data_IF_944325473819
#
_entry.id   IF_944325473819
#
_cell.length_a   1.000
_cell.length_b   1.000
_cell.length_c   1.000
_cell.angle_alpha   90.00
_cell.angle_beta   90.00
_cell.angle_gamma   90.00
#
_symmetry.space_group_name_H-M   'P 1'
#
loop_
_entity.id
_entity.type
_entity.pdbx_description
1 polymer ?
#
# COMPACT_ATOMS: atom_id res chain seq x y z
N UNK A 1 -3.39 -13.59 81.48
CA UNK A 1 -3.56 -14.37 82.87
C UNK A 1 -4.92 -15.30 82.42
N UNK A 2 -4.09 -16.58 82.50
CA UNK A 2 -4.91 -18.47 82.97
C UNK A 2 -5.77 -18.29 82.13
N UNK A 3 -5.84 -19.26 81.44
CA UNK A 3 -5.93 -20.91 81.76
C UNK A 3 -6.96 -21.45 82.35
N UNK A 4 -8.11 -22.16 82.42
CA UNK A 4 -8.53 -23.71 82.59
C UNK A 4 -9.65 -24.01 81.99
N UNK A 5 -9.71 -25.03 80.91
CA UNK A 5 -10.14 -26.34 81.41
C UNK A 5 -11.41 -26.36 82.67
N UNK A 6 -12.21 -27.18 82.11
CA UNK A 6 -13.04 -28.22 82.35
C UNK A 6 -13.44 -29.12 80.81
N UNK A 7 -13.14 -30.00 80.47
CA UNK A 7 -13.82 -31.65 80.94
C UNK A 7 -15.57 -32.03 80.83
N UNK A 8 -15.93 -32.22 79.89
CA UNK A 8 -16.26 -34.08 79.93
C UNK A 8 -17.46 -34.51 78.81
N UNK A 9 -17.72 -35.27 77.79
CA UNK A 9 -17.48 -36.73 78.00
C UNK A 9 -17.62 -37.42 76.80
N UNK A 10 -16.76 -38.34 76.69
CA UNK A 10 -16.81 -39.32 75.54
C UNK A 10 -17.98 -39.82 75.26
N UNK A 11 -18.34 -39.50 73.70
CA UNK A 11 -19.26 -41.58 73.37
C UNK A 11 -18.80 -41.26 71.77
N UNK A 12 -18.30 -42.20 71.58
CA UNK A 12 -17.73 -42.95 70.00
C UNK A 12 -18.89 -43.38 69.43
N UNK A 13 -19.27 -42.68 67.98
CA UNK A 13 -19.87 -43.20 66.70
C UNK A 13 -18.97 -42.89 65.82
N UNK A 14 -18.60 -43.87 65.20
CA UNK A 14 -17.71 -43.73 64.00
C UNK A 14 -18.60 -43.68 62.72
N UNK A 15 -18.12 -42.18 62.05
CA UNK A 15 -18.81 -42.52 60.92
C UNK A 15 -17.32 -42.27 60.08
N UNK A 16 -18.00 -43.75 59.30
CA UNK A 16 -17.45 -44.12 58.05
C UNK A 16 -17.46 -43.16 57.11
N UNK A 17 -16.78 -41.99 56.84
CA UNK A 17 -16.44 -40.90 55.48
C UNK A 17 -15.85 -41.99 55.22
N UNK A 18 -16.68 -42.80 53.75
CA UNK A 18 -16.33 -43.46 52.46
C UNK A 18 -15.91 -41.80 51.50
N UNK A 19 -14.58 -41.41 51.55
CA UNK A 19 -14.38 -40.51 50.65
C UNK A 19 -14.15 -41.64 49.33
N UNK A 20 -14.77 -41.52 48.57
CA UNK A 20 -14.79 -42.20 47.09
C UNK A 20 -13.32 -41.55 46.54
N UNK A 21 -12.35 -42.29 46.44
CA UNK A 21 -11.09 -41.67 45.74
C UNK A 21 -11.73 -42.05 44.46
N UNK A 22 -12.31 -41.17 43.83
CA UNK A 22 -11.88 -40.45 42.58
C UNK A 22 -10.72 -41.10 41.63
N UNK A 23 -10.20 -41.88 41.42
CA UNK A 23 -9.32 -42.53 40.42
C UNK A 23 -9.00 -41.30 39.46
N UNK A 24 -8.25 -40.71 39.57
CA UNK A 24 -7.79 -39.44 38.64
C UNK A 24 -7.33 -40.36 37.42
N UNK A 25 -8.35 -40.58 36.42
CA UNK A 25 -7.65 -40.70 35.15
C UNK A 25 -7.06 -39.45 34.83
N UNK A 26 -5.77 -39.76 34.77
CA UNK A 26 -4.75 -39.45 33.74
C UNK A 26 -5.48 -39.02 32.15
N UNK A 27 -6.04 -37.56 32.04
CA UNK A 27 -6.29 -37.05 30.57
C UNK A 27 -5.08 -37.07 30.26
N UNK A 28 -5.06 -37.72 29.28
CA UNK A 28 -4.14 -37.87 27.89
C UNK A 28 -3.64 -36.31 27.77
N UNK A 29 -2.77 -35.75 28.01
CA UNK A 29 -2.44 -34.46 27.18
C UNK A 29 -2.55 -34.68 25.86
N UNK A 30 -3.50 -34.47 25.27
CA UNK A 30 -3.13 -34.71 24.09
C UNK A 30 -2.71 -33.69 23.06
N UNK A 31 -1.56 -34.44 22.30
CA UNK A 31 -0.87 -33.58 21.76
C UNK A 31 -1.28 -32.40 20.74
N UNK A 32 -0.57 -31.14 20.97
CA UNK A 32 -1.42 -29.97 19.81
C UNK A 32 -1.79 -31.07 18.69
N UNK A 33 -2.31 -30.34 17.87
CA UNK A 33 -2.61 -31.03 16.14
C UNK A 33 -0.94 -30.88 15.86
N UNK A 34 -1.16 -31.76 14.67
CA UNK A 34 0.44 -31.39 13.88
C UNK A 34 0.65 -30.08 13.38
N UNK A 35 1.41 -29.67 13.27
CA UNK A 35 1.39 -28.37 12.73
C UNK A 35 1.36 -28.85 10.94
N UNK A 36 0.78 -28.41 10.07
CA UNK A 36 0.85 -28.68 8.82
C UNK A 36 2.12 -28.80 8.06
N UNK A 37 2.81 -29.67 7.41
CA UNK A 37 3.97 -29.38 6.87
C UNK A 37 3.44 -28.82 5.32
N UNK A 38 4.28 -27.55 4.98
CA UNK A 38 4.25 -26.23 4.30
C UNK A 38 4.64 -27.08 3.22
N UNK A 39 3.75 -26.70 1.95
CA UNK A 39 4.41 -26.94 0.55
C UNK A 39 3.81 -26.02 -0.17
N UNK A 40 4.97 -25.35 -1.49
CA UNK A 40 4.47 -24.03 -2.25
C UNK A 40 3.63 -23.99 -3.26
N UNK A 41 2.23 -25.01 -3.26
CA UNK A 41 1.49 -24.90 -4.13
C UNK A 41 0.42 -23.87 -4.68
N UNK A 42 0.83 -22.93 -5.40
CA UNK A 42 -0.08 -21.94 -6.03
C UNK A 42 -1.14 -23.08 -6.48
N UNK A 43 -2.42 -22.57 -6.52
CA UNK A 43 -3.77 -22.58 -6.77
C UNK A 43 -3.84 -22.46 -8.23
N UNK A 44 -4.72 -23.39 -9.00
CA UNK A 44 -5.21 -23.31 -10.38
C UNK A 44 -5.54 -22.46 -10.58
N UNK A 45 -6.00 -22.29 -11.84
CA UNK A 45 -6.65 -20.56 -12.43
C UNK A 45 -8.31 -21.44 -12.37
N UNK A 46 -8.55 -23.03 -12.32
CA UNK A 46 -9.60 -23.66 -12.31
C UNK A 46 -10.11 -23.66 -11.07
N UNK A 47 -9.10 -24.27 -10.41
CA UNK A 47 -9.41 -23.68 -8.74
C UNK A 47 -9.94 -22.21 -8.03
N UNK A 48 -9.62 -21.44 -8.95
CA UNK A 48 -9.70 -20.04 -8.18
C UNK A 48 -11.03 -19.79 -8.82
N UNK A 49 -11.44 -19.98 -10.74
CA UNK A 49 -12.48 -20.14 -10.93
C UNK A 49 -13.90 -20.87 -10.45
N UNK A 50 -13.73 -22.04 -10.20
CA UNK A 50 -14.87 -22.95 -9.33
C UNK A 50 -14.78 -22.52 -7.75
N UNK A 51 -13.78 -21.43 -7.44
CA UNK A 51 -14.21 -20.67 -5.56
C UNK A 51 -15.27 -19.31 -6.32
N UNK A 52 -14.62 -19.21 -7.32
CA UNK A 52 -15.50 -17.60 -7.81
C UNK A 52 -16.63 -18.01 -8.32
N UNK A 53 -16.74 -18.97 -8.69
CA UNK A 53 -18.59 -19.41 -9.24
C UNK A 53 -19.25 -19.89 -8.21
N UNK A 54 -18.95 -20.54 -6.78
CA UNK A 54 -19.28 -21.10 -5.83
C UNK A 54 -19.58 -19.61 -4.94
N UNK A 55 -18.91 -18.52 -5.02
CA UNK A 55 -19.19 -17.31 -4.19
C UNK A 55 -19.68 -15.77 -5.22
N UNK A 56 -19.64 -15.81 -6.49
CA UNK A 56 -20.04 -15.21 -7.06
C UNK A 56 -21.30 -15.70 -8.27
N UNK A 57 -21.14 -16.56 -8.45
CA UNK A 57 -22.12 -17.28 -9.47
C UNK A 57 -23.40 -17.00 -9.75
N UNK A 58 -24.44 -17.06 -8.15
CA UNK A 58 -25.73 -16.54 -7.98
C UNK A 58 -26.34 -15.40 -8.63
N UNK A 59 -25.15 -14.34 -8.76
CA UNK A 59 -25.53 -13.11 -9.45
C UNK A 59 -24.91 -12.32 -11.19
N UNK A 60 -26.30 -12.63 -11.93
CA UNK A 60 -25.46 -12.84 -13.38
C UNK A 60 -24.81 -11.64 -13.66
N UNK A 61 -24.80 -10.86 -12.61
CA UNK A 61 -24.75 -8.91 -13.01
C UNK A 61 -23.02 -9.19 -12.73
N UNK A 62 -22.61 -10.50 -11.62
CA UNK A 62 -20.88 -10.31 -11.89
C UNK A 62 -20.52 -11.16 -12.36
N UNK A 63 -19.52 -10.46 -12.83
CA UNK A 63 -18.22 -11.10 -13.56
C UNK A 63 -17.38 -11.49 -13.29
N UNK A 64 -15.48 -12.11 -13.52
CA UNK A 64 -14.58 -12.11 -13.06
C UNK A 64 -13.73 -12.07 -13.92
N UNK A 65 -12.56 -11.64 -13.89
CA UNK A 65 -10.83 -12.20 -14.65
C UNK A 65 -10.28 -12.50 -13.23
N UNK A 66 -9.20 -13.38 -13.16
CA UNK A 66 -8.01 -13.50 -12.51
C UNK A 66 -6.81 -12.77 -13.42
N UNK A 67 -6.38 -11.95 -13.10
CA UNK A 67 -5.48 -10.70 -13.07
C UNK A 67 -3.99 -11.28 -12.90
N UNK A 68 -3.79 -12.11 -11.60
CA UNK A 68 -2.48 -12.96 -11.41
C UNK A 68 -2.75 -13.95 -10.05
N UNK A 69 -2.13 -14.90 -10.34
CA UNK A 69 -1.84 -15.89 -9.06
C UNK A 69 -0.38 -16.12 -9.17
N UNK A 70 0.14 -15.52 -7.52
CA UNK A 70 1.83 -15.20 -7.03
C UNK A 70 1.63 -15.42 -5.64
N UNK A 71 3.29 -15.79 -5.43
CA UNK A 71 3.20 -15.93 -4.06
C UNK A 71 3.00 -14.53 -3.07
N UNK A 72 2.34 -14.62 -2.22
CA UNK A 72 2.39 -13.46 -0.95
C UNK A 72 3.63 -13.16 -0.60
N UNK A 73 3.69 -11.55 0.26
CA UNK A 73 4.99 -11.30 1.26
C UNK A 73 4.74 -12.11 2.03
N UNK A 74 3.59 -12.62 2.75
CA UNK A 74 3.44 -13.65 3.83
C UNK A 74 3.92 -14.88 3.57
N UNK A 75 4.70 -15.51 4.42
CA UNK A 75 5.05 -16.91 4.24
C UNK A 75 3.79 -17.89 4.02
N UNK A 76 3.55 -18.68 3.46
CA UNK A 76 2.18 -19.55 3.59
C UNK A 76 1.36 -19.09 2.97
N UNK A 77 1.25 -18.25 2.22
CA UNK A 77 0.14 -17.72 1.78
C UNK A 77 0.40 -17.12 -0.18
N UNK A 78 -0.35 -17.44 -0.92
CA UNK A 78 -0.18 -17.00 -1.93
C UNK A 78 -1.54 -16.08 -2.17
N UNK A 79 -1.10 -15.19 -3.28
CA UNK A 79 -2.30 -13.86 -3.39
C UNK A 79 -2.37 -14.36 -4.50
N UNK A 80 -4.12 -14.12 -4.62
CA UNK A 80 -4.79 -14.19 -5.92
C UNK A 80 -5.44 -12.96 -6.43
N UNK A 81 -4.85 -12.21 -7.68
CA UNK A 81 -5.56 -11.04 -7.96
C UNK A 81 -6.92 -10.84 -8.97
N UNK A 82 -8.00 -11.03 -8.66
CA UNK A 82 -9.59 -11.06 -9.19
C UNK A 82 -9.50 -9.69 -9.53
N UNK A 83 -10.37 -9.33 -11.31
CA UNK A 83 -11.01 -8.04 -11.30
C UNK A 83 -12.39 -8.58 -11.33
N UNK A 84 -13.03 -8.43 -10.52
CA UNK A 84 -14.85 -8.04 -10.29
C UNK A 84 -15.14 -7.48 -11.35
N UNK A 85 -16.23 -7.20 -12.28
CA UNK A 85 -16.79 -7.01 -12.89
C UNK A 85 -18.55 -6.68 -12.60
N UNK A 86 -18.73 -5.81 -11.96
CA UNK A 86 -20.27 -5.14 -12.10
C UNK A 86 -21.02 -4.37 -12.63
N UNK A 87 -22.30 -3.63 -12.51
CA UNK A 87 -22.60 -2.76 -12.68
C UNK A 87 -22.16 -1.56 -12.88
N UNK A 88 -21.79 -1.68 -11.14
CA UNK A 88 -21.20 -0.25 -10.79
C UNK A 88 -19.57 -0.05 -11.34
N UNK A 89 -19.21 -0.74 -12.10
CA UNK A 89 -17.56 -0.79 -12.94
C UNK A 89 -16.66 -2.11 -12.42
N UNK A 90 -15.69 -2.07 -12.33
CA UNK A 90 -14.49 -3.29 -12.28
C UNK A 90 -13.60 -2.49 -10.83
N UNK A 91 -13.79 -3.89 -10.05
CA UNK A 91 -12.93 -3.78 -9.03
C UNK A 91 -11.88 -4.42 -8.66
N UNK A 92 -10.70 -3.82 -8.47
CA UNK A 92 -9.76 -5.20 -8.39
C UNK A 92 -9.90 -6.21 -6.71
N UNK A 93 -10.31 -7.16 -6.66
CA UNK A 93 -10.58 -7.79 -5.38
C UNK A 93 -9.12 -8.88 -4.79
N UNK A 94 -8.10 -8.53 -4.24
CA UNK A 94 -7.72 -9.23 -3.93
C UNK A 94 -7.78 -10.04 -2.53
N UNK A 95 -7.44 -11.88 -2.78
CA UNK A 95 -7.39 -12.96 -1.43
C UNK A 95 -6.09 -13.27 -1.41
N UNK A 96 -6.20 -13.79 -0.06
CA UNK A 96 -4.90 -14.87 -0.13
C UNK A 96 -4.85 -16.47 0.09
N UNK A 97 -4.67 -17.20 -0.43
CA UNK A 97 -5.22 -18.37 -0.59
C UNK A 97 -4.26 -18.93 0.58
N UNK A 98 -4.17 -20.39 1.65
CA UNK A 98 -3.66 -20.70 2.57
C UNK A 98 -2.91 -21.86 1.56
N UNK A 99 -1.73 -22.17 2.11
CA UNK A 99 -1.24 -23.39 1.95
C UNK A 99 -1.48 -25.03 1.43
N UNK A 100 -2.99 -25.03 2.44
CA UNK A 100 -3.19 -26.61 2.04
C UNK A 100 -4.52 -26.33 1.23
N UNK A 101 -4.76 -25.03 0.78
CA UNK A 101 -5.46 -24.84 -0.44
C UNK A 101 -7.02 -24.72 -0.08
N UNK A 102 -7.29 -24.59 1.13
CA UNK A 102 -8.63 -24.91 1.90
C UNK A 102 -9.10 -23.89 1.77
N UNK A 103 -8.89 -22.74 2.85
CA UNK A 103 -9.11 -21.84 3.02
C UNK A 103 -8.36 -20.12 2.74
N UNK A 104 -9.24 -19.33 2.48
CA UNK A 104 -9.37 -18.09 1.37
C UNK A 104 -8.98 -16.69 2.74
N UNK A 105 -8.61 -15.76 2.37
CA UNK A 105 -7.88 -15.00 3.85
C UNK A 105 -8.50 -13.35 2.65
N UNK A 106 -9.47 -12.58 3.12
CA UNK A 106 -9.66 -11.37 2.21
C UNK A 106 -9.46 -10.15 3.36
N UNK A 107 -8.67 -9.21 3.00
CA UNK A 107 -7.76 -8.33 3.14
C UNK A 107 -6.66 -7.78 2.81
N UNK A 108 -5.92 -7.06 3.36
CA UNK A 108 -4.69 -6.33 3.24
C UNK A 108 -3.52 -7.20 4.38
N UNK A 109 -2.42 -7.29 3.52
CA UNK A 109 -1.54 -8.01 4.54
C UNK A 109 -0.60 -6.62 4.50
N UNK A 110 -0.77 -6.09 6.11
CA UNK A 110 0.10 -4.81 6.27
C UNK A 110 1.70 -5.42 6.94
N UNK A 111 2.48 -4.57 7.02
CA UNK A 111 3.99 -5.47 7.75
C UNK A 111 3.58 -4.86 8.98
N UNK A 112 4.10 -5.83 9.92
CA UNK A 112 3.85 -6.12 11.36
C UNK A 112 5.69 -6.11 11.82
N UNK A 113 5.58 -5.43 13.44
CA UNK A 113 6.38 -5.75 14.32
C UNK A 113 6.86 -4.22 14.62
N UNK A 114 7.77 -3.99 15.84
CA UNK A 114 8.11 -2.59 16.09
C UNK A 114 8.53 -1.64 15.25
N UNK A 115 9.06 -1.82 13.98
CA UNK A 115 9.26 -0.95 12.68
C UNK A 115 9.14 -1.68 11.68
N UNK A 116 7.45 -1.48 11.58
CA UNK A 116 6.84 -2.11 10.52
C UNK A 116 7.55 -0.97 8.58
N UNK A 117 7.41 -0.42 8.56
CA UNK A 117 8.09 0.61 7.54
C UNK A 117 9.61 0.81 7.44
N UNK A 118 10.40 0.34 8.17
CA UNK A 118 11.64 0.28 7.81
C UNK A 118 12.19 -0.25 6.18
N UNK A 119 11.78 -1.63 6.01
CA UNK A 119 11.99 -2.25 4.82
C UNK A 119 11.75 -1.11 3.54
N UNK A 120 10.46 -0.66 3.47
CA UNK A 120 9.59 0.63 2.75
C UNK A 120 10.61 1.41 2.78
N UNK A 121 10.99 2.24 4.24
CA UNK A 121 12.05 3.35 4.00
C UNK A 121 13.36 2.78 3.46
N UNK A 122 14.01 2.54 3.41
CA UNK A 122 15.25 1.74 3.07
C UNK A 122 14.81 1.60 1.31
N UNK A 123 14.03 1.05 0.85
CA UNK A 123 13.96 0.72 -0.64
C UNK A 123 13.25 2.19 -1.09
N UNK A 124 12.66 2.97 -0.33
CA UNK A 124 12.77 4.66 -0.98
C UNK A 124 13.99 5.09 -1.45
N UNK A 125 14.57 5.15 0.01
CA UNK A 125 16.01 6.15 0.21
C UNK A 125 16.83 5.66 -0.82
N UNK A 126 16.99 3.91 -1.18
CA UNK A 126 17.65 3.97 -1.99
C UNK A 126 17.12 3.95 -3.72
N UNK A 127 15.78 4.23 -4.17
CA UNK A 127 15.95 4.16 -5.35
C UNK A 127 14.74 5.56 -5.85
N UNK A 128 14.65 6.65 -4.73
CA UNK A 128 13.51 7.40 -5.35
C UNK A 128 14.50 8.73 -5.78
N UNK A 129 14.54 9.18 -7.07
CA UNK A 129 15.64 10.01 -7.70
C UNK A 129 14.66 11.14 -8.13
N UNK A 130 13.37 11.45 -7.93
CA UNK A 130 12.73 12.72 -8.78
C UNK A 130 12.75 14.34 -8.09
N UNK A 131 12.32 14.54 -8.46
CA UNK A 131 12.08 15.91 -8.60
C UNK A 131 11.55 16.34 -6.90
N UNK A 132 12.15 16.84 -5.78
CA UNK A 132 11.86 17.23 -4.61
C UNK A 132 11.63 18.72 -4.03
N UNK A 133 10.82 18.96 -3.55
CA UNK A 133 10.62 20.18 -2.80
C UNK A 133 10.90 19.84 -1.34
N UNK A 134 11.24 21.42 -0.32
CA UNK A 134 11.53 20.96 1.55
C UNK A 134 12.53 20.87 1.53
N UNK A 135 13.39 20.99 2.69
CA UNK A 135 14.79 20.32 2.98
C UNK A 135 14.89 19.10 2.90
N UNK A 136 16.68 19.19 2.77
CA UNK A 136 17.22 17.88 2.10
C UNK A 136 17.19 16.96 3.53
N UNK A 137 17.24 17.33 4.51
CA UNK A 137 17.22 17.47 6.16
C UNK A 137 16.54 17.08 6.97
N UNK A 138 15.23 17.06 6.26
CA UNK A 138 14.15 17.03 7.00
C UNK A 138 13.71 15.46 7.25
N UNK A 139 13.01 16.03 8.51
CA UNK A 139 12.93 14.42 9.52
C UNK A 139 11.88 13.87 8.93
N UNK A 140 10.88 14.44 8.26
CA UNK A 140 9.81 13.48 7.57
C UNK A 140 10.07 13.65 5.84
N UNK A 141 10.19 12.39 5.19
CA UNK A 141 9.85 11.62 3.66
C UNK A 141 9.29 11.91 2.97
N UNK A 142 8.45 12.40 2.44
CA UNK A 142 6.84 12.06 1.62
C UNK A 142 7.30 12.16 0.29
N UNK A 143 6.94 10.71 0.29
CA UNK A 143 7.22 10.38 -1.71
C UNK A 143 6.03 9.92 -1.95
N UNK A 144 5.42 10.60 -3.02
CA UNK A 144 4.39 10.72 -4.01
C UNK A 144 4.48 10.28 -5.24
N UNK A 145 4.34 8.27 -5.53
CA UNK A 145 3.87 7.82 -7.05
C UNK A 145 2.83 8.91 -7.30
N UNK A 146 2.74 9.32 -8.32
CA UNK A 146 1.55 9.91 -9.63
C UNK A 146 2.11 9.85 -11.03
N UNK A 147 0.58 10.07 -11.26
CA UNK A 147 0.56 10.29 -12.62
C UNK A 147 -0.24 11.38 -12.72
N UNK A 148 0.53 12.36 -14.27
CA UNK A 148 -0.04 13.50 -14.79
C UNK A 148 -1.60 13.32 -15.27
N UNK A 149 -1.93 12.02 -15.68
CA UNK A 149 -3.38 12.12 -16.63
C UNK A 149 -4.54 11.53 -15.27
N UNK A 150 -3.62 11.24 -14.12
CA UNK A 150 -4.85 10.48 -13.21
C UNK A 150 -5.79 11.79 -12.59
N UNK A 151 -7.28 11.90 -12.47
CA UNK A 151 -8.25 12.99 -12.03
C UNK A 151 -7.60 12.70 -10.48
N UNK A 152 -7.52 11.63 -10.02
CA UNK A 152 -7.76 11.59 -8.28
C UNK A 152 -6.22 11.91 -8.30
N UNK A 153 -5.19 11.94 -8.80
CA UNK A 153 -3.86 12.62 -8.19
C UNK A 153 -3.96 14.18 -8.37
N UNK A 154 -4.55 14.87 -9.60
CA UNK A 154 -5.34 16.10 -9.29
C UNK A 154 -6.04 16.68 -8.24
N UNK A 155 -6.95 15.46 -7.61
CA UNK A 155 -7.77 16.02 -6.91
C UNK A 155 -6.97 16.04 -5.08
N UNK A 156 -6.01 15.41 -5.22
CA UNK A 156 -4.98 15.32 -4.01
C UNK A 156 -4.06 16.16 -4.14
N UNK A 157 -4.04 17.07 -5.13
CA UNK A 157 -2.53 18.26 -4.99
C UNK A 157 -2.63 18.95 -3.90
N UNK A 158 -4.16 19.53 -3.80
CA UNK A 158 -4.09 21.12 -2.81
C UNK A 158 -3.79 20.37 -1.46
N UNK A 159 -4.45 18.99 -1.41
CA UNK A 159 -3.94 18.64 0.16
C UNK A 159 -2.40 18.12 0.31
N UNK A 160 -1.98 17.89 -0.19
CA UNK A 160 -0.59 17.72 -0.49
C UNK A 160 0.00 19.02 -0.29
N UNK A 161 -0.11 19.91 -1.23
CA UNK A 161 0.51 21.60 -1.70
C UNK A 161 0.21 22.13 0.19
N UNK A 162 -0.90 21.71 0.71
CA UNK A 162 -1.27 22.52 2.16
C UNK A 162 -0.42 22.05 3.13
N UNK A 163 0.05 20.38 2.86
CA UNK A 163 1.03 19.94 4.06
C UNK A 163 2.06 20.33 3.47
N UNK A 164 2.98 20.75 2.82
CA UNK A 164 4.07 20.80 2.51
C UNK A 164 4.24 22.51 2.74
N UNK A 165 2.84 23.26 3.02
CA UNK A 165 3.03 24.61 3.08
C UNK A 165 2.97 24.52 4.82
N UNK A 166 2.48 23.70 5.53
CA UNK A 166 2.09 23.83 7.09
C UNK A 166 3.54 22.87 7.73
N UNK A 167 3.36 21.86 7.47
CA UNK A 167 5.01 21.09 7.85
C UNK A 167 6.42 21.32 6.98
N UNK A 168 6.82 22.60 7.83
CA UNK A 168 8.24 23.07 7.06
C UNK A 168 9.54 22.04 7.21
N UNK A 169 9.56 21.17 8.15
CA UNK A 169 10.15 19.72 8.36
C UNK A 169 10.00 18.33 7.46
N UNK A 170 9.21 18.74 6.57
CA UNK A 170 8.96 17.48 5.29
C UNK A 170 9.11 17.78 4.49
N UNK A 171 10.17 16.73 3.27
CA UNK A 171 10.53 16.81 2.08
C UNK A 171 9.18 15.96 1.33
N UNK A 172 9.10 16.57 0.30
CA UNK A 172 8.43 15.86 -0.81
C UNK A 172 9.32 15.68 -1.76
N UNK A 173 8.87 13.88 -2.22
CA UNK A 173 9.79 13.58 -3.91
C UNK A 173 8.86 13.16 -4.78
N UNK A 174 8.73 13.69 -5.66
CA UNK A 174 7.76 12.91 -6.55
C UNK A 174 8.28 12.09 -7.37
N UNK A 175 7.66 10.99 -7.70
CA UNK A 175 7.68 9.88 -8.59
C UNK A 175 7.07 9.71 -9.58
N UNK A 176 7.29 9.39 -10.60
CA UNK A 176 6.83 9.06 -12.08
C UNK A 176 5.97 7.71 -11.64
N UNK A 177 4.60 7.82 -11.90
CA UNK A 177 4.19 6.32 -12.00
C UNK A 177 3.10 6.48 -12.90
N UNK A 178 3.11 6.86 -14.17
CA UNK A 178 2.21 6.76 -15.25
C UNK A 178 1.44 5.13 -15.58
N UNK A 179 0.12 5.48 -14.91
CA UNK A 179 -0.25 4.02 -15.41
C UNK A 179 -0.39 3.18 -16.92
N UNK A 180 -0.77 2.34 -16.99
CA UNK A 180 -0.78 1.46 -18.28
C UNK A 180 -2.32 1.64 -18.97
N UNK A 181 -3.12 2.26 -18.29
CA UNK A 181 -4.77 2.23 -18.87
C UNK A 181 -4.83 4.07 -19.00
N UNK A 182 -3.54 4.65 -18.76
CA UNK A 182 -3.52 5.92 -19.19
C UNK A 182 -3.55 6.42 -20.77
N UNK A 183 -3.57 6.99 -21.70
CA UNK A 183 -2.98 6.44 -22.88
C UNK A 183 -1.98 8.01 -23.35
N UNK A 184 -1.52 9.07 -22.55
CA UNK A 184 -0.78 9.78 -22.46
C UNK A 184 -0.14 10.20 -21.30
N UNK A 185 -0.09 9.42 -20.20
CA UNK A 185 0.61 9.50 -18.97
C UNK A 185 1.85 9.11 -18.80
N UNK A 186 1.79 8.44 -19.60
CA UNK A 186 3.58 7.99 -19.92
C UNK A 186 4.51 9.56 -20.70
N UNK A 187 4.02 10.08 -21.68
CA UNK A 187 4.25 11.09 -22.39
C UNK A 187 4.47 12.40 -21.12
N UNK A 188 3.38 12.74 -20.39
CA UNK A 188 3.24 13.06 -19.64
C UNK A 188 4.76 13.30 -18.36
N UNK A 189 4.87 12.03 -18.20
CA UNK A 189 5.92 11.63 -17.23
C UNK A 189 7.17 11.55 -17.79
N UNK A 190 7.72 11.30 -18.83
CA UNK A 190 8.68 11.74 -19.46
C UNK A 190 9.18 13.71 -20.22
N UNK A 191 8.35 14.25 -20.26
CA UNK A 191 8.34 15.86 -20.10
C UNK A 191 8.58 16.23 -18.60
N UNK A 192 8.16 15.45 -17.67
CA UNK A 192 7.66 15.78 -16.61
C UNK A 192 9.64 16.09 -16.28
N UNK A 193 9.97 14.42 -15.76
CA UNK A 193 11.49 13.93 -15.88
C UNK A 193 12.59 14.94 -16.61
N UNK A 194 12.26 15.22 -17.72
CA UNK A 194 13.08 16.00 -18.29
C UNK A 194 13.42 17.37 -17.87
N UNK A 195 11.98 17.87 -17.37
CA UNK A 195 12.20 19.12 -16.91
C UNK A 195 12.47 19.24 -15.31
N UNK A 196 12.37 18.27 -14.47
CA UNK A 196 12.60 18.17 -13.51
C UNK A 196 14.08 17.95 -12.96
N UNK A 197 14.80 17.34 -13.48
CA UNK A 197 16.38 17.08 -13.42
C UNK A 197 16.99 18.54 -14.35
N UNK A 198 16.05 19.32 -15.13
CA UNK A 198 16.74 21.00 -15.10
C UNK A 198 16.24 22.01 -14.33
N UNK A 199 15.33 21.98 -13.90
CA UNK A 199 14.72 22.74 -13.04
C UNK A 199 13.75 22.19 -12.01
N UNK A 200 13.70 21.66 -10.89
CA UNK A 200 12.78 21.69 -9.73
C UNK A 200 11.49 22.55 -9.48
N UNK A 201 11.82 23.76 -9.73
CA UNK A 201 10.90 25.04 -9.66
C UNK A 201 9.73 24.91 -11.12
N UNK A 202 10.43 24.63 -12.36
CA UNK A 202 9.99 24.58 -13.54
C UNK A 202 8.56 23.11 -13.22
N UNK A 203 9.33 21.98 -12.74
CA UNK A 203 8.80 20.83 -12.59
C UNK A 203 7.58 20.67 -12.09
N UNK A 204 7.14 22.10 -10.89
CA UNK A 204 6.32 21.74 -10.08
C UNK A 204 5.06 22.86 -10.84
N UNK A 205 5.40 23.88 -11.55
CA UNK A 205 4.77 24.57 -12.61
C UNK A 205 4.40 23.36 -13.94
N UNK A 206 4.79 22.85 -14.21
CA UNK A 206 4.31 22.05 -15.18
C UNK A 206 3.46 20.87 -14.60
N UNK A 207 3.83 20.54 -13.44
CA UNK A 207 2.92 19.59 -12.86
C UNK A 207 2.03 20.21 -12.78
N UNK A 208 1.43 21.10 -12.18
CA UNK A 208 0.39 22.11 -11.25
C UNK A 208 -0.53 22.02 -13.08
N UNK A 209 0.39 22.76 -13.90
CA UNK A 209 -0.31 22.98 -15.27
C UNK A 209 -0.82 21.74 -16.05
N UNK A 210 0.10 20.78 -16.10
CA UNK A 210 -0.67 19.49 -16.90
C UNK A 210 -2.03 19.36 -16.08
N UNK A 211 -2.61 19.56 -14.63
CA UNK A 211 -3.58 19.18 -13.86
C UNK A 211 -4.69 20.21 -14.04
N UNK A 212 -4.03 21.14 -14.27
CA UNK A 212 -5.07 22.49 -14.58
C UNK A 212 -5.95 22.15 -15.68
N UNK A 213 -5.10 21.88 -17.11
CA UNK A 213 -5.31 21.64 -18.52
C UNK A 213 -6.00 20.04 -18.38
N UNK A 214 -5.73 19.02 -17.49
CA UNK A 214 -5.76 17.36 -17.67
C UNK A 214 -7.49 17.11 -18.77
N UNK A 215 -8.20 17.39 -18.81
CA UNK A 215 -9.45 17.59 -19.51
C UNK A 215 -9.12 18.04 -21.23
N UNK A 216 -8.01 18.73 -21.46
CA UNK A 216 -8.11 19.26 -22.65
C UNK A 216 -6.88 18.09 -23.38
N UNK A 217 -6.16 17.71 -22.37
CA UNK A 217 -5.11 16.54 -23.42
C UNK A 217 -5.69 15.07 -24.22
N UNK A 218 -5.57 15.03 -25.25
CA UNK A 218 -5.40 13.64 -25.30
C UNK A 218 -4.04 13.25 -26.11
N UNK A 219 -4.15 11.82 -26.29
CA UNK A 219 -3.12 11.36 -27.02
C UNK A 219 -2.61 11.35 -28.23
N UNK A 220 -3.43 12.58 -29.33
CA UNK A 220 -3.48 13.10 -30.22
C UNK A 220 -2.99 14.16 -29.67
N UNK A 221 -3.37 15.21 -29.08
CA UNK A 221 -2.53 16.32 -28.76
C UNK A 221 -1.28 16.35 -27.91
N UNK A 222 -0.85 15.36 -27.02
CA UNK A 222 -0.24 15.24 -26.03
C UNK A 222 1.08 15.82 -26.21
N UNK A 223 2.12 15.74 -27.37
CA UNK A 223 3.01 16.61 -27.49
C UNK A 223 3.28 17.67 -27.67
N UNK A 224 2.01 18.83 -28.68
CA UNK A 224 2.24 19.58 -28.67
C UNK A 224 1.74 20.15 -27.07
N UNK A 225 0.59 20.22 -26.58
CA UNK A 225 0.36 20.96 -25.42
C UNK A 225 1.22 20.39 -24.36
N UNK A 226 1.71 19.08 -24.03
CA UNK A 226 3.09 19.16 -22.84
C UNK A 226 4.12 19.81 -23.07
N UNK A 227 4.75 20.28 -24.56
CA UNK A 227 5.71 21.43 -25.13
C UNK A 227 5.15 22.75 -24.60
N UNK A 228 3.91 23.17 -24.84
CA UNK A 228 3.25 24.37 -24.71
C UNK A 228 3.34 24.94 -23.09
N UNK A 229 2.99 23.76 -22.26
CA UNK A 229 2.70 23.60 -20.72
C UNK A 229 4.58 23.98 -20.67
N UNK A 230 5.18 23.02 -20.94
CA UNK A 230 6.98 22.91 -20.22
C UNK A 230 7.40 24.45 -20.33
N UNK A 231 6.78 25.17 -21.73
CA UNK A 231 7.17 26.51 -22.07
C UNK A 231 6.54 27.39 -20.83
N UNK A 232 5.51 27.01 -20.57
CA UNK A 232 4.87 28.33 -19.76
C UNK A 232 5.67 27.84 -18.66
N UNK A 233 5.97 26.57 -17.92
CA UNK A 233 7.00 26.69 -16.80
C UNK A 233 7.90 26.92 -17.04
N UNK A 234 8.46 27.47 -17.38
CA UNK A 234 10.01 28.50 -17.83
C UNK A 234 10.76 27.09 -18.26
N UNK A 235 10.64 25.86 -18.97
CA UNK A 235 11.54 25.07 -19.34
C UNK A 235 11.59 25.73 -20.85
N UNK A 236 12.64 24.59 -21.82
CA UNK A 236 12.62 25.15 -23.03
C UNK A 236 11.81 23.72 -23.90
N UNK A 237 10.80 24.10 -24.55
CA UNK A 237 10.07 23.40 -24.78
C UNK A 237 10.18 22.36 -25.70
N UNK A 238 10.72 22.69 -26.82
CA UNK A 238 11.78 21.72 -27.93
C UNK A 238 12.62 21.03 -27.12
N UNK A 239 13.26 21.68 -26.69
CA UNK A 239 14.52 20.87 -25.98
C UNK A 239 14.17 19.54 -24.67
N UNK A 240 13.00 20.22 -24.27
CA UNK A 240 12.43 19.12 -23.45
C UNK A 240 11.69 18.22 -23.91
N UNK A 241 11.70 18.56 -25.36
CA UNK A 241 10.34 17.25 -26.30
C UNK A 241 11.46 16.28 -26.63
N UNK A 242 12.51 17.48 -27.08
CA UNK A 242 14.24 16.11 -27.63
C UNK A 242 14.24 14.79 -26.38
N UNK A 243 14.10 15.85 -25.47
CA UNK A 243 14.70 15.01 -24.20
C UNK A 243 13.86 13.93 -23.75
N UNK A 244 12.48 14.29 -23.53
CA UNK A 244 11.63 13.41 -23.53
C UNK A 244 11.06 11.93 -24.38
N UNK A 245 11.99 11.87 -25.48
CA UNK A 245 11.87 11.24 -26.88
C UNK A 245 12.86 9.99 -26.34
N UNK A 246 14.24 10.63 -25.37
CA UNK A 246 15.58 9.45 -25.45
C UNK A 246 15.34 8.97 -24.63
N UNK A 247 15.91 7.14 -25.11
CA UNK A 247 15.81 6.32 -25.06
C UNK A 247 15.99 6.19 -23.01
N UNK A 248 16.97 7.02 -22.82
CA UNK A 248 17.69 6.86 -20.85
C UNK A 248 16.48 7.54 -20.52
N UNK A 249 15.72 8.80 -21.12
CA UNK A 249 14.13 9.15 -20.17
C UNK A 249 12.99 8.05 -20.07
N UNK A 250 13.18 7.28 -20.78
CA UNK A 250 12.11 6.29 -20.54
C UNK A 250 12.34 5.12 -19.61
N UNK A 251 13.91 5.20 -19.82
CA UNK A 251 14.16 3.96 -18.44
C UNK A 251 14.49 4.94 -17.20
N UNK A 252 14.81 6.28 -16.86
CA UNK A 252 14.61 6.75 -15.80
C UNK A 252 12.84 6.72 -15.13
N UNK A 253 11.86 6.79 -16.25
CA UNK A 253 10.64 6.56 -16.08
C UNK A 253 10.36 5.36 -15.33
N UNK A 254 11.28 4.22 -15.91
CA UNK A 254 10.57 2.93 -15.86
C UNK A 254 10.79 2.41 -14.62
N UNK A 255 12.48 2.93 -14.08
CA UNK A 255 12.87 2.78 -12.51
C UNK A 255 12.00 3.65 -11.68
N UNK A 256 11.56 4.56 -12.22
CA UNK A 256 10.71 4.83 -11.02
C UNK A 256 9.47 3.67 -10.97
N UNK A 257 8.46 3.76 -11.86
CA UNK A 257 7.66 2.49 -12.00
C UNK A 257 8.44 1.25 -11.43
N UNK A 258 9.11 0.63 -11.67
CA UNK A 258 10.04 -0.56 -10.59
C UNK A 258 9.87 -0.43 -9.27
N UNK A 259 10.70 1.25 -9.04
CA UNK A 259 10.37 1.36 -7.48
C UNK A 259 9.07 1.17 -6.64
N UNK A 260 7.99 1.62 -7.36
CA UNK A 260 6.46 1.60 -6.99
C UNK A 260 6.20 0.24 -7.35
N UNK A 261 6.62 -0.42 -8.34
CA UNK A 261 5.90 -1.88 -7.74
C UNK A 261 6.87 -2.92 -6.97
N UNK A 262 8.09 -2.57 -6.66
CA UNK A 262 8.48 -2.98 -5.61
C UNK A 262 8.20 -2.80 -4.40
N UNK A 263 7.41 -1.76 -4.06
CA UNK A 263 6.24 -1.34 -3.18
C UNK A 263 5.09 -1.80 -3.03
N UNK A 264 4.42 -2.12 -3.92
CA UNK A 264 3.11 -2.81 -4.08
C UNK A 264 2.32 -1.24 -4.35
N UNK A 265 2.89 -0.69 -5.33
CA UNK A 265 2.13 1.17 -5.54
C UNK A 265 1.03 0.28 -7.07
N UNK A 266 -0.51 0.24 -6.72
CA UNK A 266 -1.16 -0.53 -7.33
C UNK A 266 -2.13 0.56 -8.12
N UNK A 267 -1.67 1.67 -7.67
CA UNK A 267 -2.46 2.81 -7.95
C UNK A 267 -2.03 4.02 -7.55
N UNK A 268 -2.40 5.10 -8.13
CA UNK A 268 -1.75 6.82 -8.12
C UNK A 268 -3.18 7.43 -7.85
N UNK A 269 -3.04 8.65 -6.82
CA UNK A 269 -1.88 8.73 -5.83
C UNK A 269 -1.71 7.79 -4.27
N UNK A 270 -0.29 7.31 -4.63
CA UNK A 270 -0.07 6.83 -3.53
C UNK A 270 1.03 7.41 -2.47
N UNK A 271 0.87 7.64 -1.32
CA UNK A 271 1.83 8.47 -0.77
C UNK A 271 2.78 7.61 0.40
N UNK A 272 4.30 7.92 0.71
CA UNK A 272 4.90 7.22 1.84
C UNK A 272 5.35 8.62 2.67
N UNK A 273 5.07 8.17 4.12
CA UNK A 273 5.16 8.70 5.26
C UNK A 273 6.91 8.39 5.55
N UNK A 274 7.51 7.98 5.50
CA UNK A 274 8.70 7.43 6.11
C UNK A 274 8.28 6.49 5.91
N UNK A 275 8.06 6.41 4.65
CA UNK A 275 8.37 4.24 4.50
C UNK A 275 6.56 3.55 4.77
N UNK A 276 5.41 4.86 5.32
CA UNK A 276 4.65 4.10 5.37
C UNK A 276 3.72 4.68 4.53
N UNK A 277 3.07 3.47 3.55
CA UNK A 277 2.09 3.65 2.81
C UNK A 277 0.61 4.36 2.99
N UNK A 278 0.27 5.07 2.23
CA UNK A 278 -0.93 5.52 2.62
C UNK A 278 -1.74 5.61 0.85
N UNK A 279 -3.12 5.13 0.94
CA UNK A 279 -3.74 4.71 -0.21
C UNK A 279 -4.84 5.89 -0.31
N UNK A 280 -5.20 5.76 -1.07
CA UNK A 280 -6.74 7.18 -1.54
C UNK A 280 -6.47 8.01 -0.70
N UNK A 281 -5.28 8.87 -1.04
CA UNK A 281 -5.15 10.39 -0.80
C UNK A 281 -6.02 11.42 -1.54
N UNK A 282 -6.76 11.20 -2.29
CA UNK A 282 -7.84 11.69 -2.41
C UNK A 282 -9.28 12.10 -1.58
N UNK A 283 -9.11 11.03 -1.36
CA UNK A 283 -10.24 11.15 -0.30
C UNK A 283 -10.07 11.03 1.13
N UNK A 284 -8.37 11.27 1.32
CA UNK A 284 -7.78 11.08 2.93
C UNK A 284 -8.34 12.79 3.13
N UNK A 285 -8.80 13.31 4.78
CA UNK A 285 -9.22 14.20 5.38
C UNK A 285 -7.37 14.62 5.63
N UNK A 286 -7.26 16.24 5.24
CA UNK A 286 -6.15 16.73 5.56
C UNK A 286 -5.13 16.58 7.07
N UNK A 287 -6.39 16.63 8.18
CA UNK A 287 -5.61 16.29 9.90
C UNK A 287 -5.36 14.87 9.75
N UNK A 288 -6.05 14.08 8.87
CA UNK A 288 -5.27 12.86 9.07
C UNK A 288 -3.84 12.53 8.74
N UNK A 289 -3.79 13.27 7.36
CA UNK A 289 -2.41 13.34 6.53
C UNK A 289 -1.41 13.96 7.78
N UNK A 290 -2.07 15.29 8.13
CA UNK A 290 -0.82 15.74 9.24
C UNK A 290 -0.53 15.23 10.13
N UNK A 291 -1.60 14.60 10.83
CA UNK A 291 -1.25 14.15 11.98
C UNK A 291 -0.23 13.12 12.23
N UNK A 292 -0.32 12.19 10.40
CA UNK A 292 0.65 11.29 10.07
C UNK A 292 1.92 12.16 9.85
N UNK A 293 1.91 13.08 9.52
CA UNK A 293 3.22 13.41 8.91
C UNK A 293 3.68 14.10 10.47
N UNK A 294 3.32 14.52 11.59
CA UNK A 294 3.64 15.24 12.71
C UNK A 294 4.04 13.87 13.63
N UNK A 295 3.23 12.61 13.65
CA UNK A 295 3.78 11.43 14.34
C UNK A 295 4.88 10.83 13.61
N UNK A 296 5.20 10.93 12.41
CA UNK A 296 6.44 10.29 11.85
C UNK A 296 8.08 10.92 12.19
N UNK A 297 7.38 12.15 12.32
CA UNK A 297 8.50 13.59 12.61
C UNK A 297 9.38 13.36 14.29
N UNK A 298 8.07 12.78 14.96
CA UNK A 298 8.29 12.28 16.39
C UNK A 298 9.11 11.34 16.57
N UNK A 299 9.04 10.13 15.57
CA UNK A 299 9.16 8.68 15.79
C UNK A 299 11.18 8.34 15.05
N UNK A 300 11.26 9.75 14.34
CA UNK A 300 12.35 9.66 13.70
C UNK A 300 13.69 10.51 14.61
N UNK A 301 13.17 10.40 15.34
CA UNK A 301 14.37 11.46 16.36
C UNK A 301 14.75 10.21 17.61
#
# INVERSE_FOLDING_TARGET
MRRSLLCCFFIMILLSLAIAQQKSSAKSKDAPPPVPTFSTRLPSEETVNAFMKQMFGYDPAVSWKIAAIRPSQAEGLTEVLVVLSTAQGQQNSRLYVTEDGQHAVIGDIIPFGAHPFTAAQETLSKGMDGPSRGPSDAAVTVVEFSDLQCPHCKEAQPTIDKLMAEEKNARLVFQNFPLPSHDWAAKAAYYGDCIGRSSPDAFWKYVAGVYATQSDITAATADEKLTALAEQAGAKGADTAACAANPETVARVQRSVALGTALEVTGTPTLFINGRKISNVAGLPYEVLKGLTEFAAKEGK
#
